data_IF_989867587712
#
_entry.id   IF_989867587712
#
_cell.length_a   1.000
_cell.length_b   1.000
_cell.length_c   1.000
_cell.angle_alpha   90.00
_cell.angle_beta   90.00
_cell.angle_gamma   90.00
#
_symmetry.space_group_name_H-M   'P 1'
#
loop_
_entity.id
_entity.type
_entity.pdbx_description
1 polymer ?
#
# COMPACT_ATOMS: atom_id res chain seq x y z
N UNK A 1 -52.76 -7.69 -21.05
CA UNK A 1 -51.27 -8.10 -21.20
C UNK A 1 -50.38 -6.47 -21.54
N UNK A 2 -50.86 -5.62 -21.09
CA UNK A 2 -49.72 -4.37 -20.82
C UNK A 2 -49.11 -4.86 -19.50
N UNK A 3 -50.17 -5.01 -18.26
CA UNK A 3 -49.55 -5.32 -16.68
C UNK A 3 -48.50 -6.47 -16.57
N UNK A 4 -48.67 -7.25 -17.27
CA UNK A 4 -48.24 -8.25 -17.16
C UNK A 4 -46.02 -7.45 -17.53
N UNK A 5 -46.18 -6.63 -18.48
CA UNK A 5 -44.66 -6.41 -18.99
C UNK A 5 -44.23 -5.53 -18.38
N UNK A 6 -44.81 -4.81 -17.72
CA UNK A 6 -44.24 -3.26 -16.39
C UNK A 6 -43.90 -4.37 -15.31
N UNK A 7 -44.47 -5.97 -15.05
CA UNK A 7 -43.94 -6.87 -14.00
C UNK A 7 -42.49 -7.04 -14.04
N UNK A 8 -42.45 -7.71 -15.47
CA UNK A 8 -41.19 -8.36 -15.93
C UNK A 8 -39.94 -7.09 -16.48
N UNK A 9 -40.27 -5.89 -16.41
CA UNK A 9 -39.34 -4.43 -16.26
C UNK A 9 -38.87 -4.55 -14.74
N UNK A 10 -39.89 -4.62 -13.73
CA UNK A 10 -39.32 -4.57 -12.93
C UNK A 10 -38.82 -5.24 -11.88
N UNK A 11 -38.86 -6.13 -12.48
CA UNK A 11 -37.74 -7.76 -11.46
C UNK A 11 -36.81 -7.27 -12.42
N UNK A 12 -36.44 -7.04 -13.90
CA UNK A 12 -35.14 -6.73 -14.63
C UNK A 12 -34.58 -5.97 -13.61
N UNK A 13 -35.69 -4.43 -13.51
CA UNK A 13 -34.63 -3.29 -12.42
C UNK A 13 -33.52 -3.82 -11.17
N UNK A 14 -34.57 -4.80 -10.53
CA UNK A 14 -34.31 -5.16 -9.54
C UNK A 14 -32.91 -6.44 -9.18
N UNK A 15 -32.96 -6.95 -10.26
CA UNK A 15 -31.40 -7.40 -10.80
C UNK A 15 -30.30 -6.66 -11.59
N UNK A 16 -30.64 -5.68 -11.77
CA UNK A 16 -29.63 -4.62 -11.90
C UNK A 16 -28.72 -3.62 -10.46
N UNK A 17 -28.96 -4.27 -9.45
CA UNK A 17 -28.33 -3.71 -8.48
C UNK A 17 -27.57 -4.75 -8.43
N UNK A 18 -26.24 -4.59 -8.91
CA UNK A 18 -25.03 -4.88 -8.90
C UNK A 18 -24.76 -4.55 -7.77
N UNK A 19 -24.21 -5.66 -7.10
CA UNK A 19 -23.77 -6.14 -5.67
C UNK A 19 -22.05 -5.22 -5.76
N UNK A 20 -22.43 -3.94 -5.42
CA UNK A 20 -21.28 -3.44 -4.40
C UNK A 20 -20.98 -3.54 -3.00
N UNK A 21 -20.40 -4.68 -2.75
CA UNK A 21 -19.85 -5.04 -1.86
C UNK A 21 -18.78 -3.69 -1.24
N UNK A 22 -19.81 -3.00 -0.43
CA UNK A 22 -19.88 -1.61 0.50
C UNK A 22 -19.18 -2.61 1.27
N UNK A 23 -17.37 -1.80 1.06
CA UNK A 23 -16.43 -2.30 2.58
C UNK A 23 -17.27 -2.03 4.33
N UNK A 24 -17.58 -3.53 4.34
CA UNK A 24 -18.69 -3.19 6.00
C UNK A 24 -18.10 -2.39 6.56
N UNK A 25 -18.23 -1.47 7.12
CA UNK A 25 -17.85 -0.57 8.39
C UNK A 25 -17.23 -0.90 9.50
N UNK A 26 -17.86 -2.14 10.08
CA UNK A 26 -18.03 -3.18 10.80
C UNK A 26 -16.62 -3.69 10.81
N UNK A 27 -16.45 -4.29 9.74
CA UNK A 27 -15.12 -5.08 9.28
C UNK A 27 -13.88 -4.22 9.46
N UNK A 28 -13.82 -2.93 8.84
CA UNK A 28 -12.74 -2.21 9.39
C UNK A 28 -12.49 -1.15 10.47
N UNK A 29 -13.87 -1.16 11.73
CA UNK A 29 -13.40 -0.52 12.70
C UNK A 29 -12.78 -1.99 13.74
N UNK A 30 -13.15 -2.99 13.18
CA UNK A 30 -12.87 -4.26 14.17
C UNK A 30 -10.92 -4.27 13.34
N UNK A 31 -10.73 -4.69 12.54
CA UNK A 31 -9.26 -4.47 12.26
C UNK A 31 -8.72 -3.38 12.42
N UNK A 32 -8.92 -2.24 12.84
CA UNK A 32 -8.44 -1.16 13.21
C UNK A 32 -7.94 -1.15 14.31
N UNK A 33 -9.20 -1.78 15.27
CA UNK A 33 -9.04 -2.01 17.04
C UNK A 33 -8.12 -2.74 16.84
N UNK A 34 -7.46 -4.27 15.50
CA UNK A 34 -6.87 -4.95 16.33
C UNK A 34 -4.97 -4.02 15.75
N UNK A 35 -5.18 -3.23 15.16
CA UNK A 35 -3.83 -2.50 14.74
C UNK A 35 -3.36 -1.44 16.10
N UNK A 36 -4.54 -0.67 16.46
CA UNK A 36 -4.17 -0.09 17.88
C UNK A 36 -3.66 0.02 19.26
N UNK A 37 -3.15 -1.11 19.01
CA UNK A 37 -2.71 -1.71 20.14
C UNK A 37 -1.47 -1.19 20.68
N UNK A 38 -0.70 -0.46 19.37
CA UNK A 38 0.77 -0.11 19.93
C UNK A 38 0.79 1.42 19.99
N UNK A 39 -0.05 2.24 20.75
CA UNK A 39 -0.72 3.97 21.29
C UNK A 39 0.77 4.29 21.64
N UNK A 40 1.78 4.34 21.79
CA UNK A 40 3.17 4.47 22.59
C UNK A 40 4.64 4.42 21.62
N UNK A 41 4.42 4.58 20.27
CA UNK A 41 5.47 5.17 19.51
C UNK A 41 5.47 6.67 19.77
N UNK A 42 5.80 7.39 20.28
CA UNK A 42 5.92 8.84 20.65
C UNK A 42 7.43 9.31 19.73
N UNK A 43 7.39 9.90 18.50
CA UNK A 43 8.77 10.38 18.42
C UNK A 43 9.31 11.87 18.93
N UNK A 44 9.76 11.95 19.43
CA UNK A 44 10.32 13.33 20.06
C UNK A 44 10.81 14.35 18.84
N UNK A 45 10.97 13.55 18.07
CA UNK A 45 11.86 14.27 16.35
C UNK A 45 12.05 13.51 15.70
N UNK A 46 10.74 14.26 14.22
CA UNK A 46 11.11 13.49 13.17
C UNK A 46 9.63 12.01 12.72
N UNK A 47 9.54 12.17 11.88
CA UNK A 47 8.50 10.76 11.06
C UNK A 47 9.15 9.44 11.61
N UNK A 48 8.36 8.77 12.32
CA UNK A 48 8.26 7.38 12.34
C UNK A 48 7.67 6.54 11.40
N UNK A 49 8.51 4.97 11.17
CA UNK A 49 7.83 4.34 9.54
C UNK A 49 7.49 3.00 10.53
N UNK A 50 6.56 2.19 10.00
CA UNK A 50 6.05 1.26 10.78
C UNK A 50 5.01 0.23 9.69
N UNK A 51 6.46 -1.06 10.37
CA UNK A 51 5.99 -1.84 8.92
C UNK A 51 4.96 -3.10 9.70
N UNK A 52 3.41 -2.86 8.77
CA UNK A 52 2.41 -3.72 9.66
C UNK A 52 2.51 -4.75 8.53
N UNK A 53 2.78 -6.12 9.19
CA UNK A 53 3.15 -7.46 8.40
C UNK A 53 1.02 -7.84 8.34
N UNK A 54 0.70 -8.05 7.04
CA UNK A 54 -0.46 -8.51 6.84
C UNK A 54 -0.95 -9.83 5.74
N UNK A 55 -1.84 -10.23 6.06
CA UNK A 55 -1.95 -12.08 5.50
C UNK A 55 -1.00 -12.77 5.52
N UNK A 56 -0.39 -13.57 6.45
CA UNK A 56 0.82 -14.40 6.66
C UNK A 56 1.78 -13.68 5.78
N UNK A 57 2.28 -12.47 5.82
CA UNK A 57 3.63 -12.09 5.42
C UNK A 57 4.62 -12.21 6.51
N UNK A 58 5.73 -12.79 5.85
CA UNK A 58 6.88 -13.58 6.93
C UNK A 58 7.25 -12.43 7.95
N UNK A 59 7.47 -12.34 8.91
CA UNK A 59 8.10 -11.46 9.84
C UNK A 59 9.65 -11.11 9.56
N UNK A 60 10.72 -12.20 9.17
CA UNK A 60 11.67 -12.79 9.41
C UNK A 60 12.11 -11.38 7.90
N UNK A 61 10.64 -11.46 6.61
CA UNK A 61 11.37 -10.55 5.37
C UNK A 61 11.36 -9.27 5.87
N UNK A 62 9.95 -9.09 6.79
CA UNK A 62 9.67 -7.54 7.60
C UNK A 62 10.90 -6.98 8.22
N UNK A 63 11.34 -7.56 9.25
CA UNK A 63 12.79 -7.27 10.01
C UNK A 63 13.90 -7.05 8.87
N UNK A 64 14.22 -8.26 7.92
CA UNK A 64 15.33 -7.66 7.06
C UNK A 64 14.98 -6.69 6.04
N UNK A 65 14.41 -6.09 5.75
CA UNK A 65 13.80 -5.05 4.88
C UNK A 65 13.41 -3.67 5.95
N UNK A 66 13.34 -3.98 7.14
CA UNK A 66 13.10 -2.47 8.14
C UNK A 66 14.75 -1.96 8.69
N UNK A 67 15.66 -3.03 8.33
CA UNK A 67 16.94 -2.60 8.67
C UNK A 67 17.30 -1.98 7.63
N UNK A 68 17.12 -2.43 5.96
CA UNK A 68 17.47 -1.79 5.10
C UNK A 68 17.01 -0.61 4.90
N UNK A 69 15.77 -0.35 4.76
CA UNK A 69 14.92 0.87 4.98
C UNK A 69 15.36 1.84 6.06
N UNK A 70 15.97 1.10 7.31
CA UNK A 70 16.49 2.77 8.26
C UNK A 70 16.98 3.37 7.97
N UNK A 71 18.28 2.87 7.16
CA UNK A 71 19.66 3.09 6.42
C UNK A 71 19.22 4.66 6.14
N UNK A 72 18.05 4.81 5.43
CA UNK A 72 17.90 6.48 4.80
C UNK A 72 16.47 6.85 5.19
N UNK A 73 15.53 6.16 6.10
CA UNK A 73 14.53 6.86 6.60
C UNK A 73 14.28 6.74 8.14
N UNK A 74 15.84 6.26 8.75
CA UNK A 74 15.70 6.04 10.40
C UNK A 74 14.32 5.30 10.86
N UNK A 75 14.22 5.13 12.08
CA UNK A 75 13.87 3.97 12.79
C UNK A 75 12.47 3.48 11.89
N UNK A 76 12.50 2.16 11.49
CA UNK A 76 11.47 1.53 11.38
C UNK A 76 10.99 0.71 12.38
N UNK A 77 9.58 0.58 12.49
CA UNK A 77 9.24 -0.52 14.09
C UNK A 77 8.41 -1.51 12.66
N UNK A 78 8.30 -2.98 13.32
CA UNK A 78 7.73 -3.97 12.65
C UNK A 78 6.25 -4.55 13.82
N UNK A 79 5.29 -4.30 13.39
CA UNK A 79 4.43 -5.34 13.91
C UNK A 79 3.92 -6.82 13.89
N UNK A 80 3.19 -7.10 14.43
CA UNK A 80 2.35 -8.51 14.56
C UNK A 80 1.64 -8.55 13.24
N UNK A 81 1.88 -10.11 12.92
CA UNK A 81 0.93 -10.17 11.51
C UNK A 81 -0.53 -9.68 11.51
N UNK A 82 -1.34 -9.65 11.05
CA UNK A 82 -2.54 -9.15 10.96
C UNK A 82 -3.50 -10.07 10.08
N UNK A 83 -4.08 -10.56 9.81
CA UNK A 83 -5.29 -10.82 9.28
C UNK A 83 -6.66 -9.64 8.81
N UNK A 84 -6.29 -9.64 7.27
CA UNK A 84 -7.20 -8.39 6.57
C UNK A 84 -8.62 -9.31 6.22
N UNK A 85 -9.62 -8.44 6.63
CA UNK A 85 -11.18 -8.48 6.70
C UNK A 85 -11.54 -9.26 4.93
N UNK A 86 -11.90 -10.27 4.91
CA UNK A 86 -12.61 -10.81 3.86
C UNK A 86 -13.17 -9.88 2.80
N UNK A 87 -13.94 -8.63 3.30
CA UNK A 87 -14.73 -7.38 2.56
C UNK A 87 -13.27 -6.13 2.08
N UNK A 88 -12.32 -6.60 1.89
CA UNK A 88 -10.83 -6.13 1.18
C UNK A 88 -10.67 -7.75 -0.20
N UNK A 89 -11.41 -8.58 0.09
CA UNK A 89 -10.61 -9.09 -0.98
C UNK A 89 -11.71 -9.08 -2.23
N UNK A 90 -11.22 -8.73 -3.94
CA UNK A 90 -12.24 -9.10 -4.38
C UNK A 90 -11.66 -10.57 -5.22
N UNK A 91 -13.02 -11.39 -4.85
CA UNK A 91 -13.04 -12.85 -5.51
C UNK A 91 -12.75 -13.36 -7.03
N UNK A 92 -13.06 -12.29 -7.86
CA UNK A 92 -13.42 -12.73 -9.15
C UNK A 92 -11.62 -12.55 -10.01
N UNK A 93 -10.89 -12.11 -9.34
CA UNK A 93 -9.24 -11.53 -9.43
C UNK A 93 -8.03 -12.36 -8.17
N UNK A 94 -8.36 -13.12 -6.88
CA UNK A 94 -8.00 -13.45 -5.96
C UNK A 94 -6.88 -12.38 -5.67
N UNK A 95 -7.65 -11.53 -5.58
CA UNK A 95 -6.92 -9.90 -5.02
C UNK A 95 -7.09 -8.71 -3.42
N UNK A 96 -6.36 -8.25 -3.11
CA UNK A 96 -7.13 -7.48 -1.90
C UNK A 96 -7.43 -6.15 -3.40
N UNK A 97 -8.07 -4.81 -2.55
CA UNK A 97 -8.19 -3.78 -2.59
C UNK A 97 -6.93 -2.83 -1.84
N UNK A 98 -6.08 -2.39 -2.45
CA UNK A 98 -5.14 -1.33 -1.78
C UNK A 98 -5.76 -0.47 -1.33
N UNK A 99 -6.53 0.20 -2.01
CA UNK A 99 -6.81 1.35 -1.55
C UNK A 99 -7.99 1.45 -0.34
N UNK A 100 -8.60 0.23 0.04
CA UNK A 100 -9.35 -0.33 1.04
C UNK A 100 -7.93 0.04 2.67
N UNK A 101 -7.36 -1.45 1.82
CA UNK A 101 -6.12 -1.07 3.20
C UNK A 101 -5.33 -0.21 3.57
N UNK A 102 -5.22 0.44 2.62
CA UNK A 102 -4.63 2.23 2.97
C UNK A 102 -5.60 2.70 3.94
N UNK A 103 -6.94 2.73 3.35
CA UNK A 103 -7.80 3.43 4.13
C UNK A 103 -7.85 3.11 5.68
N UNK A 104 -7.63 2.09 6.18
CA UNK A 104 -7.90 1.75 7.48
C UNK A 104 -6.04 1.81 7.98
N UNK A 105 -5.22 1.87 7.63
CA UNK A 105 -3.63 1.78 7.81
C UNK A 105 -3.44 3.29 8.53
N UNK A 106 -3.81 4.41 7.67
CA UNK A 106 -4.12 5.45 7.49
C UNK A 106 -4.38 6.06 9.09
N UNK A 107 -5.43 5.47 9.95
CA UNK A 107 -6.09 5.85 11.04
C UNK A 107 -4.87 4.85 12.28
N UNK A 108 -4.41 3.74 11.97
CA UNK A 108 -3.92 2.97 13.20
C UNK A 108 -2.54 3.41 13.97
N UNK A 109 -2.26 4.80 13.33
CA UNK A 109 -1.13 5.07 14.56
C UNK A 109 -1.16 6.88 14.33
N UNK A 110 -0.54 7.27 15.35
CA UNK A 110 -0.56 8.59 14.82
C UNK A 110 0.05 10.00 13.89
N UNK A 111 0.08 10.74 13.80
CA UNK A 111 0.50 11.95 12.35
C UNK A 111 1.94 11.95 12.80
N UNK A 112 2.58 11.62 13.52
CA UNK A 112 4.05 11.27 12.96
C UNK A 112 4.07 9.53 12.83
N UNK A 113 3.37 9.27 12.37
CA UNK A 113 3.71 7.73 11.93
C UNK A 113 3.24 7.67 10.50
N UNK A 114 4.06 6.60 9.64
CA UNK A 114 3.75 6.60 8.33
C UNK A 114 3.56 4.60 8.39
N UNK A 115 2.45 4.39 7.92
CA UNK A 115 2.33 2.60 8.42
C UNK A 115 2.43 2.09 7.11
N UNK A 116 3.31 1.50 6.77
CA UNK A 116 3.25 0.11 5.74
C UNK A 116 2.98 -0.73 5.60
N UNK A 117 1.81 -1.18 4.81
CA UNK A 117 1.36 -2.30 5.37
C UNK A 117 1.74 -3.36 3.81
N UNK A 118 2.23 -4.50 4.74
CA UNK A 118 3.32 -5.40 3.38
C UNK A 118 2.53 -6.68 3.73
N UNK A 119 2.56 -7.11 2.18
CA UNK A 119 1.38 -8.57 1.86
C UNK A 119 2.25 -8.81 0.72
N UNK A 120 1.65 -10.65 0.59
CA UNK A 120 2.15 -11.50 -0.33
C UNK A 120 1.24 -11.88 -1.51
N UNK A 121 -0.35 -11.57 -1.25
CA UNK A 121 -1.45 -11.47 -1.98
C UNK A 121 -1.17 -10.37 -3.27
N UNK A 122 -1.95 -10.67 -3.67
CA UNK A 122 -1.96 -9.92 -5.00
C UNK A 122 -3.03 -8.51 -4.42
N UNK A 123 -2.71 -7.52 -4.96
CA UNK A 123 -3.06 -5.98 -4.80
C UNK A 123 -3.50 -5.12 -6.22
N UNK A 124 -5.09 -4.40 -5.82
CA UNK A 124 -5.20 -3.67 -6.91
C UNK A 124 -5.82 -2.35 -6.52
N UNK A 125 -6.16 -1.73 -7.13
CA UNK A 125 -6.72 -0.05 -7.14
C UNK A 125 -7.94 0.51 -8.07
N UNK A 126 -8.47 1.14 -8.30
CA UNK A 126 -9.14 2.06 -9.48
C UNK A 126 -8.05 2.33 -10.06
N UNK A 127 -7.77 2.26 -11.55
CA UNK A 127 -7.00 3.31 -12.32
C UNK A 127 -7.24 2.77 -13.64
N UNK A 128 -6.66 3.74 -14.70
CA UNK A 128 -6.82 3.81 -16.17
C UNK A 128 -8.34 3.11 -16.86
N UNK A 129 -9.07 3.44 -15.73
CA UNK A 129 -10.18 3.11 -16.08
C UNK A 129 -10.69 1.34 -15.66
N UNK A 130 -10.09 0.58 -15.15
CA UNK A 130 -10.22 -0.33 -14.69
C UNK A 130 -10.27 -0.56 -13.02
N UNK A 131 -11.55 -1.09 -12.55
CA UNK A 131 -11.82 -1.14 -11.25
C UNK A 131 -10.75 -1.97 -10.39
N UNK A 132 -10.12 -2.86 -11.02
CA UNK A 132 -8.69 -3.67 -10.03
C UNK A 132 -8.17 -3.89 -10.72
N UNK A 133 -7.44 -2.62 -11.50
CA UNK A 133 -5.97 -2.85 -11.65
C UNK A 133 -5.02 -3.34 -10.73
N UNK A 134 -4.34 -4.44 -10.69
CA UNK A 134 -3.13 -4.66 -10.21
C UNK A 134 -1.49 -4.04 -10.12
N UNK A 135 -1.50 -3.57 -8.91
CA UNK A 135 -0.16 -2.71 -8.64
C UNK A 135 0.96 -3.40 -7.88
N UNK A 136 2.16 -3.04 -7.56
CA UNK A 136 3.04 -3.46 -6.56
C UNK A 136 2.75 -2.99 -6.01
N UNK A 137 2.14 -1.59 -5.67
CA UNK A 137 2.43 -1.23 -3.93
C UNK A 137 0.68 -0.03 -4.56
N UNK A 138 0.61 1.03 -3.19
CA UNK A 138 -0.12 1.95 -3.69
C UNK A 138 0.27 2.64 -2.45
N UNK A 139 0.70 3.90 -2.64
CA UNK A 139 0.82 4.88 -1.62
C UNK A 139 -0.38 6.26 -1.88
N UNK A 140 -0.70 7.66 -1.41
CA UNK A 140 -0.98 8.62 -1.45
C UNK A 140 0.10 9.67 -1.22
N UNK A 141 -0.03 10.48 -2.50
CA UNK A 141 0.99 11.43 -2.39
C UNK A 141 0.41 12.75 -1.58
N UNK A 142 0.90 13.64 -1.11
CA UNK A 142 1.39 13.03 0.43
C UNK A 142 0.08 12.08 1.25
N UNK A 143 0.83 11.11 2.24
CA UNK A 143 -0.54 10.72 2.89
C UNK A 143 0.10 10.04 4.22
N UNK A 144 -0.25 9.32 5.27
CA UNK A 144 0.24 8.82 5.97
C UNK A 144 0.26 7.25 6.41
N UNK A 145 -0.02 6.56 4.86
CA UNK A 145 0.09 4.93 4.95
C UNK A 145 0.11 4.24 3.42
N UNK A 146 0.76 3.52 2.94
CA UNK A 146 1.26 2.78 1.61
C UNK A 146 0.61 1.14 2.03
N UNK A 147 0.59 0.48 0.92
CA UNK A 147 0.67 -0.70 0.97
C UNK A 147 1.07 -1.57 -0.21
N UNK A 148 2.30 -2.59 0.03
CA UNK A 148 3.59 -3.01 -0.80
C UNK A 148 2.94 -4.72 -0.86
N UNK A 149 2.88 -5.33 -2.27
CA UNK A 149 3.00 -6.73 -2.44
C UNK A 149 4.33 -7.23 -3.13
N UNK A 150 4.73 -8.08 -2.31
CA UNK A 150 5.58 -9.14 -3.25
C UNK A 150 5.15 -9.99 -4.30
N UNK A 151 3.58 -9.94 -4.36
CA UNK A 151 3.15 -11.08 -5.40
C UNK A 151 3.57 -10.94 -7.00
N UNK A 152 3.31 -9.56 -7.70
CA UNK A 152 3.80 -9.14 -8.84
C UNK A 152 5.48 -9.07 -8.77
N UNK A 153 6.79 -9.48 -8.22
CA UNK A 153 7.72 -9.14 -7.99
C UNK A 153 8.40 -9.87 -9.01
N UNK A 154 9.63 -10.01 -9.53
CA UNK A 154 10.47 -11.19 -10.33
C UNK A 154 11.39 -12.10 -8.83
N UNK A 155 10.75 -13.00 -8.79
CA UNK A 155 11.32 -14.37 -8.63
C UNK A 155 12.88 -14.50 -7.84
N UNK A 156 13.64 -13.93 -8.81
CA UNK A 156 15.49 -14.05 -8.93
C UNK A 156 15.68 -12.79 -8.08
N UNK A 157 15.15 -11.63 -8.23
CA UNK A 157 15.43 -10.47 -7.36
C UNK A 157 14.46 -9.98 -6.43
N UNK A 158 13.52 -10.92 -6.24
CA UNK A 158 12.10 -10.22 -5.31
C UNK A 158 12.61 -9.65 -4.42
N UNK A 159 13.70 -10.27 -2.91
CA UNK A 159 14.08 -8.99 -1.96
C UNK A 159 14.29 -7.59 -2.37
N UNK A 160 15.33 -7.29 -3.39
CA UNK A 160 16.39 -6.06 -3.81
C UNK A 160 14.50 -5.63 -4.72
N UNK A 161 13.86 -6.20 -5.57
CA UNK A 161 12.28 -5.08 -6.20
C UNK A 161 12.01 -4.79 -4.75
N UNK A 162 11.42 -5.60 -3.89
CA UNK A 162 10.66 -5.76 -2.80
C UNK A 162 11.28 -4.13 -2.16
N UNK A 163 12.25 -3.81 -1.84
CA UNK A 163 13.13 -3.14 -1.41
C UNK A 163 12.54 -1.69 -2.23
N UNK A 164 12.83 -1.56 -3.58
CA UNK A 164 12.38 -0.42 -4.32
C UNK A 164 11.22 -0.20 -4.28
N UNK A 165 9.99 -0.90 -4.23
CA UNK A 165 8.89 -0.88 -4.50
C UNK A 165 8.43 0.06 -2.93
N UNK A 166 9.18 -0.52 -2.17
CA UNK A 166 8.68 -0.10 -0.56
C UNK A 166 9.05 1.45 -0.04
N UNK A 167 10.63 1.68 -0.87
CA UNK A 167 11.27 3.29 -1.03
C UNK A 167 10.14 3.77 -1.73
N UNK A 168 9.69 3.42 -2.84
CA UNK A 168 9.02 4.32 -3.61
C UNK A 168 7.59 4.35 -2.86
N UNK A 169 6.69 3.28 -2.57
CA UNK A 169 5.97 4.50 -2.11
C UNK A 169 6.02 4.73 -0.83
N UNK A 170 6.99 4.73 -0.34
CA UNK A 170 7.43 5.56 1.54
C UNK A 170 7.83 7.02 0.57
N UNK A 171 8.23 6.97 -0.46
CA UNK A 171 8.38 8.66 -0.82
C UNK A 171 7.66 9.08 -1.69
N UNK A 172 6.54 8.43 -2.21
CA UNK A 172 4.91 9.22 -2.64
C UNK A 172 4.05 9.43 -1.22
N UNK A 173 4.72 8.48 0.00
CA UNK A 173 3.62 8.94 0.91
C UNK A 173 4.24 10.18 1.65
N UNK A 174 5.94 10.16 1.96
CA UNK A 174 6.36 11.80 2.12
C UNK A 174 6.06 12.88 1.78
N UNK A 175 5.64 12.72 0.31
CA UNK A 175 5.51 13.66 -0.75
C UNK A 175 6.47 13.97 -1.96
N UNK A 176 6.89 12.99 -2.51
CA UNK A 176 7.87 12.85 -3.63
C UNK A 176 6.98 12.65 -4.63
N UNK A 177 6.95 13.33 -5.77
CA UNK A 177 6.37 12.77 -6.85
C UNK A 177 7.27 11.83 -7.77
N UNK A 178 6.17 11.64 -8.72
CA UNK A 178 7.34 10.38 -9.65
C UNK A 178 8.58 11.61 -10.59
N UNK A 179 9.63 10.40 -10.93
CA UNK A 179 10.76 11.07 -11.36
C UNK A 179 10.96 10.69 -12.61
N UNK A 180 11.17 11.13 -13.60
CA UNK A 180 11.73 11.24 -15.49
C UNK A 180 12.73 10.50 -15.30
N UNK A 181 13.61 10.49 -14.32
CA UNK A 181 14.93 9.58 -14.50
C UNK A 181 14.92 8.09 -14.36
N UNK A 182 15.60 7.10 -16.03
CA UNK A 182 15.01 5.87 -15.54
C UNK A 182 15.32 5.02 -14.71
N UNK A 183 16.36 5.84 -14.04
CA UNK A 183 17.86 5.01 -12.68
C UNK A 183 17.19 4.88 -11.54
N UNK A 184 15.88 5.98 -10.96
CA UNK A 184 15.69 6.39 -9.38
C UNK A 184 14.53 5.46 -9.22
N UNK A 185 14.71 5.56 -8.47
CA UNK A 185 13.73 5.09 -7.04
C UNK A 185 11.86 5.66 -7.36
N UNK A 186 12.06 6.65 -7.61
CA UNK A 186 10.91 7.30 -7.86
C UNK A 186 9.93 7.19 -9.47
N UNK A 187 10.94 6.48 -9.92
CA UNK A 187 10.55 6.15 -11.34
C UNK A 187 9.25 5.83 -11.74
N UNK A 188 7.86 6.25 -12.35
CA UNK A 188 6.86 5.36 -12.69
C UNK A 188 6.88 3.89 -13.71
N UNK A 189 6.67 2.95 -12.93
CA UNK A 189 6.76 1.86 -13.34
C UNK A 189 5.88 1.77 -14.75
N UNK A 190 5.13 2.64 -14.92
CA UNK A 190 4.37 2.49 -16.50
C UNK A 190 3.47 2.06 -16.42
N UNK A 191 3.08 0.72 -15.90
CA UNK A 191 2.77 -0.46 -16.11
C UNK A 191 3.59 -1.67 -16.48
N UNK A 192 4.74 -1.77 -16.25
CA UNK A 192 5.59 -2.72 -16.88
C UNK A 192 6.32 -2.95 -15.40
N UNK A 193 7.60 -3.69 -15.51
CA UNK A 193 8.47 -3.35 -14.24
C UNK A 193 10.24 -3.50 -14.75
N UNK A 194 10.17 -2.00 -14.08
CA UNK A 194 11.39 -1.62 -14.72
C UNK A 194 12.69 -1.52 -13.58
N UNK A 195 11.78 -2.65 -12.07
CA UNK A 195 13.15 -2.40 -10.89
C UNK A 195 14.46 -2.60 -10.81
N UNK A 196 14.71 -3.93 -12.20
CA UNK A 196 15.99 -4.26 -12.34
C UNK A 196 16.93 -3.05 -12.83
N UNK A 197 16.23 -2.13 -13.71
CA UNK A 197 16.92 -0.58 -14.04
C UNK A 197 17.28 0.51 -12.90
N UNK A 198 16.44 0.55 -12.06
CA UNK A 198 16.27 1.13 -11.13
C UNK A 198 17.36 1.42 -9.90
N UNK A 199 18.56 1.95 -9.28
CA UNK A 199 19.52 1.61 -9.05
C UNK A 199 19.37 2.87 -7.35
N UNK A 200 19.06 4.44 -7.52
CA UNK A 200 19.25 5.19 -6.10
C UNK A 200 18.17 6.15 -6.96
N UNK A 201 17.52 6.75 -5.34
CA UNK A 201 17.15 8.40 -5.28
C UNK A 201 18.26 9.13 -6.57
N UNK A 202 17.35 9.61 -7.63
CA UNK A 202 18.59 10.82 -8.14
C UNK A 202 18.92 11.88 -7.28
N UNK A 203 19.81 12.86 -8.14
CA UNK A 203 20.35 14.05 -7.32
C UNK A 203 19.04 15.04 -6.80
N UNK A 204 17.90 14.95 -7.76
CA UNK A 204 16.73 15.93 -7.42
C UNK A 204 15.88 15.32 -6.11
N UNK A 205 15.93 14.15 -6.10
CA UNK A 205 14.67 13.22 -5.00
C UNK A 205 15.96 13.17 -3.76
N UNK A 206 16.36 13.05 -3.47
CA UNK A 206 17.43 13.06 -2.73
C UNK A 206 17.56 14.75 -2.13
N UNK A 207 17.58 15.72 -2.87
CA UNK A 207 17.20 16.96 -2.37
C UNK A 207 15.90 17.25 -1.49
N UNK A 208 14.90 16.75 -2.23
CA UNK A 208 14.20 16.49 -1.52
C UNK A 208 13.84 15.60 -0.61
N UNK A 209 14.34 14.84 -0.30
CA UNK A 209 14.58 13.95 0.73
C UNK A 209 15.14 14.75 1.93
N UNK A 210 16.08 15.49 2.09
CA UNK A 210 16.46 16.08 2.63
C UNK A 210 16.49 17.63 3.12
N UNK A 211 15.38 17.76 2.40
CA UNK A 211 14.66 18.98 2.77
C UNK A 211 13.32 18.93 3.74
N UNK A 212 13.33 17.44 3.75
CA UNK A 212 12.15 16.90 4.69
C UNK A 212 12.57 16.60 5.61
N UNK A 213 14.15 16.94 6.09
CA UNK A 213 15.05 16.23 7.38
C UNK A 213 15.43 14.57 7.40
N UNK A 214 15.32 14.01 5.70
CA UNK A 214 16.20 12.84 6.15
C UNK A 214 17.50 12.91 5.59
N UNK A 215 18.54 11.91 6.69
CA UNK A 215 19.59 11.58 6.21
C UNK A 215 19.81 10.39 5.06
N UNK A 216 20.65 10.88 4.51
CA UNK A 216 21.04 9.92 2.84
C UNK A 216 22.31 9.06 3.42
N UNK A 217 22.22 8.04 3.34
CA UNK A 217 23.71 7.48 3.11
C UNK A 217 24.65 7.86 2.48
N UNK A 218 26.11 8.11 3.06
CA UNK A 218 26.96 8.46 1.69
C UNK A 218 27.39 7.21 0.87
#
# INVERSE_FOLDING_TARGET
>A
MVLRILYILFILIILVISCEKKINHIDSDKFLKSIKDLSGIKSKTGKVFYFQPLNGFRIEQANRLAKEVSKTFGKVYVGENRKLPKSFYVKERNRYRADSIIKVLRNAHGQDTITIGLISSDISTTAKGVKDWGVFGLGYHPGSACVVSTYRLKKRNADEQFYKVVVHEIGHTIGLPHCPEKTCLMRDAEGGNPLDEEKDFCVRCKKILVSKGFVLPH
#
